data_IF_539234159550
#
_entry.id   IF_539234159550
#
_cell.length_a   1.000
_cell.length_b   1.000
_cell.length_c   1.000
_cell.angle_alpha   90.00
_cell.angle_beta   90.00
_cell.angle_gamma   90.00
#
_symmetry.space_group_name_H-M   'P 1'
#
loop_
_entity.id
_entity.type
_entity.pdbx_description
1 polymer ?
#
# COMPACT_ATOMS: atom_id res chain seq x y z
N UNK A 1 3.44 -65.99 -35.49
CA UNK A 1 3.01 -65.00 -36.28
C UNK A 1 1.58 -64.28 -36.25
N UNK A 2 2.14 -62.66 -35.89
CA UNK A 2 0.35 -61.89 -35.54
C UNK A 2 0.51 -60.59 -35.87
N UNK A 3 -0.66 -60.19 -36.32
CA UNK A 3 -0.18 -59.26 -37.73
C UNK A 3 -0.95 -58.02 -36.63
N UNK A 4 -0.41 -56.76 -37.39
CA UNK A 4 -0.45 -55.62 -36.59
C UNK A 4 -1.30 -54.66 -37.77
N UNK A 5 -2.70 -54.31 -36.82
CA UNK A 5 -3.47 -53.93 -37.83
C UNK A 5 -3.09 -52.38 -37.34
N UNK A 6 -2.98 -51.22 -38.40
CA UNK A 6 -2.46 -49.91 -38.03
C UNK A 6 -3.61 -49.15 -38.37
N UNK A 7 -4.30 -48.31 -37.09
CA UNK A 7 -5.68 -47.67 -37.62
C UNK A 7 -5.60 -46.42 -37.84
N UNK A 8 -5.66 -45.60 -38.87
CA UNK A 8 -5.06 -43.53 -39.23
C UNK A 8 -6.00 -43.11 -38.08
N UNK A 9 -5.54 -42.30 -37.20
CA UNK A 9 -6.79 -41.93 -37.00
C UNK A 9 -6.34 -40.08 -37.20
N UNK A 10 -7.26 -39.84 -38.38
CA UNK A 10 -7.10 -38.02 -38.67
C UNK A 10 -7.74 -37.03 -37.68
N UNK A 11 -6.96 -36.27 -37.35
CA UNK A 11 -7.17 -34.99 -36.50
C UNK A 11 -7.64 -33.77 -36.88
N UNK A 12 -8.58 -33.71 -37.00
CA UNK A 12 -9.37 -32.19 -37.87
C UNK A 12 -8.04 -31.13 -37.00
N UNK A 13 -7.88 -30.10 -37.88
CA UNK A 13 -6.94 -28.58 -37.27
C UNK A 13 -7.67 -27.96 -36.95
N UNK A 14 -8.38 -27.53 -36.09
CA UNK A 14 -9.30 -26.12 -36.22
C UNK A 14 -8.55 -24.91 -36.28
N UNK A 15 -9.22 -23.87 -36.53
CA UNK A 15 -8.26 -22.56 -36.77
C UNK A 15 -8.45 -21.82 -35.22
N UNK A 16 -7.63 -21.49 -34.71
CA UNK A 16 -7.39 -20.89 -33.86
C UNK A 16 -7.55 -19.52 -33.52
N UNK A 17 -8.73 -18.67 -33.37
CA UNK A 17 -8.76 -17.34 -33.17
C UNK A 17 -8.36 -17.08 -32.38
N UNK A 18 -7.16 -16.09 -32.38
CA UNK A 18 -6.73 -15.23 -31.87
C UNK A 18 -7.32 -13.84 -31.30
N UNK A 19 -7.52 -13.85 -30.14
CA UNK A 19 -8.21 -12.81 -29.15
C UNK A 19 -7.04 -12.13 -28.74
N UNK A 20 -6.86 -11.08 -29.24
CA UNK A 20 -5.96 -9.55 -29.06
C UNK A 20 -5.94 -9.41 -27.77
N UNK A 21 -5.33 -9.46 -26.64
CA UNK A 21 -5.18 -9.12 -25.68
C UNK A 21 -5.32 -7.67 -25.29
N UNK A 22 -6.58 -7.57 -24.87
CA UNK A 22 -6.65 -6.08 -24.75
C UNK A 22 -5.46 -5.90 -22.98
N UNK A 23 -4.07 -5.57 -23.74
CA UNK A 23 -3.54 -5.19 -22.37
C UNK A 23 -3.94 -4.06 -21.68
N UNK A 24 -4.99 -3.94 -20.94
CA UNK A 24 -5.54 -2.76 -19.86
C UNK A 24 -3.61 -2.96 -18.86
N UNK A 25 -2.74 -1.87 -19.16
CA UNK A 25 -2.14 -2.06 -18.04
C UNK A 25 -2.70 -1.43 -16.73
N UNK A 26 -3.48 -2.31 -15.89
CA UNK A 26 -3.95 -2.53 -14.46
C UNK A 26 -2.40 -2.33 -13.89
N UNK A 27 -2.10 -0.70 -13.41
CA UNK A 27 -0.88 -0.73 -12.66
C UNK A 27 -1.05 -1.03 -11.49
N UNK A 28 -0.50 -2.60 -11.14
CA UNK A 28 -0.65 -2.93 -9.87
C UNK A 28 0.08 -2.09 -9.11
N UNK A 29 -0.63 -1.46 -8.24
CA UNK A 29 -0.24 -0.68 -6.60
C UNK A 29 0.91 -1.68 -6.00
N UNK A 30 1.51 -2.04 -6.34
CA UNK A 30 3.12 -2.46 -6.02
C UNK A 30 3.10 -1.52 -5.37
N UNK A 31 3.06 -1.72 -3.42
CA UNK A 31 3.59 -0.58 -2.81
C UNK A 31 5.58 -0.48 -2.78
N UNK A 32 6.04 -0.17 -3.87
CA UNK A 32 7.10 -0.07 -3.92
C UNK A 32 7.40 1.50 -3.04
N UNK A 33 8.29 1.09 -1.96
CA UNK A 33 8.80 2.64 -1.13
C UNK A 33 9.97 3.59 -2.33
N UNK A 34 8.55 4.19 -3.17
CA UNK A 34 9.00 4.63 -4.22
C UNK A 34 10.02 5.93 -3.78
N UNK A 35 9.98 6.19 -2.81
CA UNK A 35 11.00 7.53 -1.79
C UNK A 35 10.45 7.63 -0.02
N UNK A 36 11.18 8.28 0.54
CA UNK A 36 10.83 8.24 2.28
C UNK A 36 11.54 7.68 2.60
N UNK A 37 11.92 8.05 4.18
CA UNK A 37 12.32 6.78 5.18
C UNK A 37 11.46 5.96 5.51
N UNK A 38 10.24 6.74 5.89
CA UNK A 38 8.86 6.29 6.63
C UNK A 38 8.08 6.61 5.39
N UNK A 39 7.15 5.83 5.29
CA UNK A 39 5.63 5.86 4.75
C UNK A 39 4.47 5.19 5.75
N UNK A 40 3.15 6.13 5.32
CA UNK A 40 2.29 5.72 6.58
C UNK A 40 0.38 5.77 5.62
N UNK A 41 0.27 4.39 5.39
CA UNK A 41 -1.13 4.21 4.71
C UNK A 41 -2.37 4.46 6.24
N UNK A 42 -3.05 5.60 6.01
CA UNK A 42 -4.28 5.70 6.79
C UNK A 42 -5.06 4.81 7.03
N UNK A 43 -6.02 4.81 7.69
CA UNK A 43 -7.59 3.72 7.80
C UNK A 43 -8.12 3.82 6.33
N UNK A 44 -8.24 5.17 6.05
CA UNK A 44 -9.26 5.41 4.76
C UNK A 44 -8.06 4.41 3.15
N UNK A 45 -6.73 4.25 3.58
CA UNK A 45 -6.03 3.88 2.30
C UNK A 45 -4.99 4.98 1.97
N UNK A 46 -5.38 6.69 2.49
CA UNK A 46 -4.06 7.84 2.14
C UNK A 46 -2.79 7.77 2.37
N UNK A 47 -2.23 8.10 1.22
CA UNK A 47 -0.72 7.59 1.48
C UNK A 47 0.00 9.04 2.07
N UNK A 48 1.10 8.87 3.58
CA UNK A 48 2.01 9.58 3.34
C UNK A 48 3.69 9.12 3.31
N UNK A 49 4.20 9.78 2.75
CA UNK A 49 5.23 10.01 1.75
C UNK A 49 6.15 10.61 3.47
N UNK A 50 7.04 10.29 4.13
CA UNK A 50 7.53 11.55 4.66
C UNK A 50 9.08 11.34 4.49
N UNK A 51 9.97 12.37 4.44
CA UNK A 51 11.10 12.71 4.27
C UNK A 51 11.82 13.14 5.57
N UNK A 52 13.03 13.85 5.30
CA UNK A 52 13.35 14.64 6.41
C UNK A 52 13.57 15.87 6.58
N UNK A 53 12.57 16.16 5.32
CA UNK A 53 12.74 17.61 5.12
C UNK A 53 11.35 18.05 4.68
N UNK A 54 10.62 16.97 4.26
CA UNK A 54 9.05 17.09 3.64
C UNK A 54 8.16 15.91 3.91
N UNK A 55 6.77 16.17 3.59
CA UNK A 55 5.60 15.11 3.93
C UNK A 55 4.80 15.42 2.29
N UNK A 56 5.02 14.40 1.85
CA UNK A 56 4.07 14.19 0.64
C UNK A 56 3.12 13.76 0.91
N UNK A 57 1.96 13.92 0.51
CA UNK A 57 0.29 13.44 0.46
C UNK A 57 -0.45 12.84 -0.68
N UNK A 58 -0.51 11.28 -0.74
CA UNK A 58 -0.98 11.07 -1.94
C UNK A 58 -2.39 10.23 -1.31
N UNK A 59 -3.54 11.27 -1.53
CA UNK A 59 -4.91 10.92 -1.03
C UNK A 59 -5.83 9.87 -2.25
N UNK A 60 -6.41 8.81 -1.75
CA UNK A 60 -7.37 7.85 -2.61
C UNK A 60 -8.31 9.23 -3.14
N UNK A 61 -8.11 8.49 -4.77
CA UNK A 61 -9.55 9.58 -5.77
C UNK A 61 -11.11 8.66 -5.00
N UNK A 62 -11.65 9.33 -5.34
CA UNK A 62 -13.53 8.37 -5.62
C UNK A 62 -13.07 7.53 -6.53
N UNK A 63 -12.82 7.62 -7.41
CA UNK A 63 -12.63 6.79 -8.68
C UNK A 63 -11.84 5.27 -7.93
N UNK A 64 -10.60 5.60 -7.02
CA UNK A 64 -9.69 4.50 -6.42
C UNK A 64 -10.18 3.96 -4.94
N UNK A 65 -11.59 4.64 -3.96
CA UNK A 65 -12.14 4.17 -3.57
C UNK A 65 -12.86 2.70 -3.75
N UNK A 66 -12.98 1.83 -2.71
CA UNK A 66 -13.88 0.72 -2.84
C UNK A 66 -15.44 0.78 -2.38
N UNK A 67 -15.46 2.21 -2.05
CA UNK A 67 -17.09 3.16 -1.80
C UNK A 67 -17.75 3.56 -3.08
N UNK A 68 -16.75 4.30 -3.80
CA UNK A 68 -17.04 5.04 -4.86
C UNK A 68 -17.75 6.52 -3.96
N UNK A 69 -17.41 6.63 -2.97
CA UNK A 69 -17.70 7.70 -2.10
C UNK A 69 -16.88 8.77 -1.58
N UNK A 70 -15.94 7.80 -1.00
CA UNK A 70 -14.58 8.32 -0.49
C UNK A 70 -13.57 9.21 -1.30
N UNK A 71 -13.43 10.73 -0.86
CA UNK A 71 -12.49 11.57 -1.50
C UNK A 71 -11.42 11.95 -0.67
N UNK A 72 -10.23 11.50 -0.30
CA UNK A 72 -8.82 11.70 0.47
C UNK A 72 -8.82 13.06 0.44
N UNK A 73 -9.22 13.89 -0.39
CA UNK A 73 -9.21 15.77 -1.13
C UNK A 73 -7.82 15.64 -2.55
N UNK A 74 -6.89 16.61 -1.79
CA UNK A 74 -6.08 17.42 -3.32
C UNK A 74 -4.44 16.51 -2.37
N UNK A 75 -3.88 15.86 -3.44
CA UNK A 75 -2.70 15.96 -3.49
C UNK A 75 -1.72 17.21 -2.95
N UNK A 76 -0.59 16.89 -1.67
CA UNK A 76 -0.14 18.03 -0.94
C UNK A 76 1.45 18.01 -0.42
N UNK A 77 2.21 18.64 -0.85
CA UNK A 77 3.62 18.26 -0.44
C UNK A 77 3.99 19.53 0.12
N UNK A 78 4.25 19.09 1.30
CA UNK A 78 4.52 20.03 2.26
C UNK A 78 6.00 19.82 3.01
N UNK A 79 6.93 21.48 3.36
CA UNK A 79 8.04 21.15 3.99
C UNK A 79 7.66 20.98 5.27
N UNK A 80 8.62 19.98 6.06
CA UNK A 80 9.22 20.27 6.86
C UNK A 80 10.27 20.45 8.40
N UNK A 81 10.33 20.81 8.98
CA UNK A 81 11.71 20.70 10.07
C UNK A 81 12.22 19.83 10.73
N UNK A 82 13.24 19.75 10.79
CA UNK A 82 14.29 18.23 11.67
C UNK A 82 14.10 18.41 12.44
N UNK A 83 12.89 19.19 13.41
CA UNK A 83 12.31 18.66 14.56
C UNK A 83 10.80 18.02 14.44
N UNK A 84 9.89 18.95 13.43
CA UNK A 84 8.71 18.09 13.59
C UNK A 84 9.01 16.80 12.46
N UNK A 85 10.08 16.59 11.33
CA UNK A 85 10.67 15.24 11.20
C UNK A 85 10.79 14.28 12.26
N UNK A 86 11.80 14.55 13.31
CA UNK A 86 11.82 13.87 14.52
C UNK A 86 10.87 13.54 15.59
N UNK A 87 9.40 14.17 15.30
CA UNK A 87 8.92 13.71 15.80
C UNK A 87 7.52 13.06 15.69
N UNK A 88 7.56 12.83 14.00
CA UNK A 88 6.76 11.98 13.46
C UNK A 88 7.75 10.52 13.38
N UNK A 89 9.16 10.76 13.05
CA UNK A 89 9.73 9.52 13.36
C UNK A 89 9.52 8.78 14.41
N UNK A 90 9.86 9.72 15.86
CA UNK A 90 9.52 8.76 17.02
C UNK A 90 8.26 8.31 17.42
N UNK A 91 7.11 9.20 16.54
CA UNK A 91 6.11 8.39 16.77
C UNK A 91 5.72 7.47 16.13
N UNK A 92 6.27 7.19 14.96
CA UNK A 92 6.40 6.01 13.75
C UNK A 92 7.04 4.44 14.72
N UNK A 93 8.11 5.01 14.90
CA UNK A 93 8.98 3.75 15.82
C UNK A 93 8.80 3.32 17.19
N UNK A 94 7.64 3.85 17.91
CA UNK A 94 7.09 3.43 19.18
C UNK A 94 5.97 2.77 18.43
N UNK A 95 5.52 3.36 17.36
CA UNK A 95 4.10 2.36 17.06
C UNK A 95 4.80 0.88 16.72
N UNK A 96 5.68 1.22 15.84
CA UNK A 96 6.38 -0.62 15.10
C UNK A 96 7.01 -1.15 16.39
N UNK A 97 7.48 -0.74 17.05
CA UNK A 97 7.39 -1.21 18.67
C UNK A 97 6.79 -1.94 19.39
N UNK A 98 5.51 -1.62 19.27
CA UNK A 98 4.29 -1.68 20.32
C UNK A 98 3.57 -2.94 19.62
N UNK A 99 4.08 -4.50 20.09
CA UNK A 99 3.26 -5.77 19.39
C UNK A 99 2.07 -5.55 19.66
N UNK A 100 1.23 -5.25 20.51
CA UNK A 100 0.06 -4.85 21.27
C UNK A 100 -1.16 -4.36 20.35
N UNK A 101 -0.37 -3.81 19.59
CA UNK A 101 -1.45 -3.07 18.35
C UNK A 101 -0.82 -3.40 17.43
N UNK A 102 -0.19 -4.35 17.12
CA UNK A 102 0.47 -5.29 15.55
C UNK A 102 -0.97 -5.94 15.06
N UNK A 103 -1.82 -5.66 14.47
CA UNK A 103 -2.67 -6.65 13.81
C UNK A 103 -1.87 -7.68 12.47
N UNK A 104 -2.29 -9.08 12.69
CA UNK A 104 -1.35 -10.26 11.75
C UNK A 104 -2.27 -10.05 10.66
N UNK A 105 -1.89 -10.66 9.50
CA UNK A 105 -2.94 -10.47 8.44
C UNK A 105 -3.27 -11.70 8.40
N UNK A 106 -4.96 -11.99 9.68
CA UNK A 106 -5.32 -12.94 9.42
C UNK A 106 -5.37 -13.75 8.35
N UNK A 107 -6.10 -15.21 8.07
CA UNK A 107 -7.00 -15.56 6.68
C UNK A 107 -7.72 -15.10 5.84
N UNK A 108 -8.61 -13.86 6.83
CA UNK A 108 -9.29 -12.71 5.62
C UNK A 108 -8.96 -11.94 5.39
N UNK A 109 -7.62 -11.40 5.36
CA UNK A 109 -6.87 -10.33 4.84
C UNK A 109 -6.99 -8.99 6.02
N UNK A 110 -6.63 -7.65 5.90
CA UNK A 110 -6.08 -6.89 6.73
C UNK A 110 -8.07 -6.01 6.91
N UNK A 111 -8.17 -5.88 8.31
CA UNK A 111 -9.72 -5.03 8.60
C UNK A 111 -9.79 -3.88 7.87
N UNK A 112 -10.65 -3.18 7.22
CA UNK A 112 -10.63 -2.09 6.48
C UNK A 112 -10.19 -1.08 7.95
N UNK A 113 -10.00 0.04 7.82
CA UNK A 113 -9.73 0.81 8.62
C UNK A 113 -8.65 1.21 9.91
N UNK A 114 -7.64 0.31 9.14
CA UNK A 114 -6.48 -0.27 10.17
C UNK A 114 -5.34 0.95 9.26
N UNK A 115 -4.33 1.14 10.17
CA UNK A 115 -2.93 1.65 9.14
C UNK A 115 -1.96 1.19 8.91
N UNK A 116 -1.15 1.37 7.93
CA UNK A 116 0.18 0.10 7.42
C UNK A 116 1.20 1.19 7.75
N UNK A 117 2.28 0.90 8.05
CA UNK A 117 3.44 1.29 8.32
C UNK A 117 4.55 0.83 7.49
N UNK A 118 5.25 1.31 6.72
CA UNK A 118 6.59 0.84 6.02
C UNK A 118 7.94 2.00 6.43
N UNK A 119 8.52 1.10 7.02
CA UNK A 119 10.05 1.99 7.12
C UNK A 119 11.37 1.47 6.87
N UNK A 120 11.91 1.93 5.49
CA UNK A 120 13.27 2.07 5.10
C UNK A 120 14.07 1.63 6.16
N UNK A 121 14.79 0.45 6.62
CA UNK A 121 16.00 -0.09 7.17
C UNK A 121 17.29 0.09 6.27
N UNK A 122 18.46 -0.13 7.13
CA UNK A 122 19.36 -0.06 6.47
C UNK A 122 19.38 -1.44 5.28
N UNK A 123 20.07 -1.97 4.50
CA UNK A 123 20.64 -2.19 3.21
C UNK A 123 19.26 -2.51 2.65
N UNK A 124 18.23 -1.50 3.03
CA UNK A 124 17.29 -1.29 1.92
C UNK A 124 15.84 -2.47 2.27
N UNK A 125 16.43 -2.66 3.18
CA UNK A 125 14.89 -3.76 3.54
C UNK A 125 13.99 -2.88 4.21
N UNK A 126 12.90 -3.83 4.24
CA UNK A 126 11.44 -2.75 4.40
C UNK A 126 10.47 -3.32 5.52
N UNK A 127 10.65 -2.54 6.52
CA UNK A 127 9.86 -2.92 7.67
C UNK A 127 8.34 -3.20 7.91
N UNK A 128 7.45 -3.70 7.38
CA UNK A 128 6.19 -3.08 7.24
C UNK A 128 5.14 -4.02 8.45
N UNK A 129 4.05 -3.10 8.66
CA UNK A 129 3.51 -2.80 10.12
C UNK A 129 2.12 -2.95 10.15
N UNK A 130 1.04 -3.55 10.13
CA UNK A 130 -0.07 -3.33 10.21
C UNK A 130 -0.90 -2.62 11.67
N UNK A 131 -1.23 -1.62 11.45
CA UNK A 131 -1.57 -1.08 12.95
C UNK A 131 -3.21 -1.36 13.45
N UNK A 132 -3.66 -1.74 14.19
CA UNK A 132 -4.87 -1.99 14.89
C UNK A 132 -5.72 -0.22 14.27
N UNK A 133 -7.29 -0.17 14.41
CA UNK A 133 -7.76 0.82 13.98
C UNK A 133 -7.90 1.75 14.96
N UNK A 134 -8.08 0.70 16.10
CA UNK A 134 -8.63 1.87 17.83
C UNK A 134 -7.14 1.93 18.29
N UNK A 135 -6.12 1.98 17.99
CA UNK A 135 -4.61 2.15 18.69
C UNK A 135 -4.67 3.41 18.75
N UNK A 136 -4.08 3.61 20.16
CA UNK A 136 -4.32 5.28 20.17
C UNK A 136 -3.11 5.81 19.21
N UNK A 137 -1.53 4.80 19.14
CA UNK A 137 -0.39 5.09 18.13
C UNK A 137 -1.31 5.49 16.71
N UNK A 138 -2.15 4.92 15.90
CA UNK A 138 -2.89 5.16 14.91
C UNK A 138 -3.24 6.98 14.94
N UNK A 139 -4.35 7.09 15.96
CA UNK A 139 -4.85 8.45 16.21
C UNK A 139 -3.76 9.45 16.29
N UNK A 140 -2.91 9.56 17.08
CA UNK A 140 -1.68 10.61 17.05
C UNK A 140 -0.64 10.12 16.07
N UNK A 141 -0.73 10.06 15.01
CA UNK A 141 0.33 9.43 13.90
C UNK A 141 -0.70 10.65 12.77
N UNK A 142 -2.12 9.58 12.51
CA UNK A 142 -3.07 10.72 11.70
C UNK A 142 -2.88 11.85 11.90
N UNK A 143 -3.23 12.52 13.46
CA UNK A 143 -3.68 13.81 13.93
C UNK A 143 -2.37 14.27 13.65
N UNK A 144 -1.21 14.10 13.86
CA UNK A 144 0.12 14.96 13.75
C UNK A 144 0.26 15.41 12.11
N UNK A 145 0.68 14.01 11.32
CA UNK A 145 0.79 13.75 9.87
C UNK A 145 -0.68 15.04 8.95
N UNK A 146 -1.76 15.17 9.53
CA UNK A 146 -2.73 16.23 9.56
C UNK A 146 -2.53 17.53 9.75
N UNK A 147 -2.04 17.75 11.23
CA UNK A 147 -1.61 19.23 11.45
C UNK A 147 -0.11 19.39 10.60
N UNK A 148 0.82 18.63 10.52
CA UNK A 148 1.56 18.71 9.46
C UNK A 148 1.38 19.33 8.19
N UNK A 149 0.15 19.08 7.32
CA UNK A 149 -0.20 19.35 6.03
C UNK A 149 -0.88 20.43 6.27
N UNK A 150 -1.18 21.13 7.31
CA UNK A 150 -2.44 22.77 7.28
C UNK A 150 -1.64 23.49 7.57
N UNK A 151 -0.21 23.75 8.06
CA UNK A 151 0.70 24.55 9.11
C UNK A 151 1.32 25.88 7.57
N UNK A 152 1.42 26.74 7.89
CA UNK A 152 1.28 27.71 6.82
C UNK A 152 3.11 28.25 6.82
#
# INVERSE_FOLDING_TARGET
MKKIVLTLTLILLSPIFAIPAIANPFKSSQTTIDRGEYQYADGSGNLYLIDRGSIEYRPITRAESSSGNYDGGAPKTVKITDRQYRQVAAMIDRALDRKSIQVGNGKNGRAKGTGIIYKRVKDRQILTQVIDRDSRSRTEIEVLLKQLLIQK
#
